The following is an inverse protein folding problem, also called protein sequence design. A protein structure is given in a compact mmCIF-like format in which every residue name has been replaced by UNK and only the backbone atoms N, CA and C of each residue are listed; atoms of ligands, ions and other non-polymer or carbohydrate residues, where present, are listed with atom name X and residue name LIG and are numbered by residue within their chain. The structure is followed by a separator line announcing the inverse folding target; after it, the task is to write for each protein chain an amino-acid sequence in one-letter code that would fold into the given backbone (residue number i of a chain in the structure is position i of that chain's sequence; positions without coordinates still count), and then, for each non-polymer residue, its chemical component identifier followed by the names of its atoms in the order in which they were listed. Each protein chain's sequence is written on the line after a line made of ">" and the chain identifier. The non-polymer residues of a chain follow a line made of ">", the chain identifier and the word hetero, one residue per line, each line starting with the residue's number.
data_IF_106321989479
#
_entry.id   IF_106321989479
#
_cell.length_a   1.000
_cell.length_b   1.000
_cell.length_c   1.000
_cell.angle_alpha   90.00
_cell.angle_beta   90.00
_cell.angle_gamma   90.00
#
_symmetry.space_group_name_H-M   'P 1'
#
loop_
_entity.id
_entity.type
_entity.pdbx_description
1 polymer ?
#
# COMPACT_ATOMS: atom_id res chain seq x y z
N UNK A 1 4.33 6.99 17.20
CA UNK A 1 3.44 7.25 15.99
C UNK A 1 3.84 6.66 14.97
N UNK A 2 3.44 6.21 13.24
CA UNK A 2 3.76 5.94 12.52
C UNK A 2 3.67 6.62 11.21
N UNK A 3 4.90 6.83 9.98
CA UNK A 3 4.24 7.67 8.94
C UNK A 3 4.75 6.62 7.36
N UNK A 4 4.01 7.47 7.00
CA UNK A 4 3.22 6.53 5.24
C UNK A 4 4.89 6.43 4.56
N UNK A 5 5.09 5.94 3.87
CA UNK A 5 6.32 5.65 2.74
C UNK A 5 6.08 5.97 1.95
N UNK A 6 6.70 6.70 1.00
CA UNK A 6 6.69 6.67 -0.56
C UNK A 6 7.49 6.01 -1.88
N UNK A 7 8.80 5.86 -0.99
CA UNK A 7 9.72 4.93 -1.31
C UNK A 7 9.69 3.96 -1.01
N UNK A 8 10.50 3.04 -1.28
CA UNK A 8 10.64 1.29 -1.50
C UNK A 8 11.61 1.23 -0.44
N UNK A 9 12.61 2.30 0.32
CA UNK A 9 13.52 2.42 1.20
C UNK A 9 13.52 3.30 1.91
N UNK A 10 13.46 2.97 3.62
CA UNK A 10 13.62 3.92 4.71
C UNK A 10 14.63 3.47 5.56
N UNK A 11 15.58 4.62 5.86
CA UNK A 11 16.59 4.49 6.87
C UNK A 11 15.76 5.27 7.98
N UNK A 12 16.22 4.44 9.26
CA UNK A 12 16.10 4.69 10.55
C UNK A 12 17.35 5.07 11.64
N UNK A 13 17.13 5.75 12.62
CA UNK A 13 18.73 5.97 12.98
C UNK A 13 18.30 6.55 14.71
N UNK A 14 18.08 6.08 15.54
CA UNK A 14 17.67 6.18 17.05
C UNK A 14 18.88 7.09 17.12
N UNK A 15 19.08 8.25 17.75
CA UNK A 15 19.53 9.14 18.32
C UNK A 15 19.70 9.23 19.83
N UNK A 16 18.90 8.77 20.62
CA UNK A 16 18.41 9.63 21.93
C UNK A 16 18.52 8.26 22.95
N UNK A 17 18.49 6.89 21.93
CA UNK A 17 18.26 5.60 22.64
C UNK A 17 17.98 4.71 21.75
N UNK A 18 17.65 3.09 21.93
CA UNK A 18 18.03 2.51 21.39
C UNK A 18 16.00 2.41 20.71
N UNK A 19 15.95 1.61 19.51
CA UNK A 19 14.65 1.98 19.05
C UNK A 19 14.19 0.22 18.88
N UNK A 20 13.07 -0.38 18.75
CA UNK A 20 12.02 -0.99 17.90
C UNK A 20 11.35 -0.55 16.14
N UNK A 21 11.64 -1.63 15.54
CA UNK A 21 10.80 -0.61 14.32
C UNK A 21 10.39 -2.05 13.64
N UNK A 22 9.16 -1.80 13.04
CA UNK A 22 8.22 -2.26 12.23
C UNK A 22 7.69 -1.89 10.87
N UNK A 23 7.74 -2.31 10.16
CA UNK A 23 7.18 -1.75 8.66
C UNK A 23 6.01 -2.77 8.27
N UNK A 24 4.95 -2.11 7.48
CA UNK A 24 3.87 -3.09 7.01
C UNK A 24 2.62 -1.71 6.94
N UNK A 25 1.93 -2.40 6.54
CA UNK A 25 0.83 -2.27 6.61
C UNK A 25 -0.02 -0.77 7.59
N UNK A 26 -0.11 -1.72 8.78
CA UNK A 26 -0.71 -1.41 9.56
C UNK A 26 -0.24 -1.64 11.16
N UNK A 27 1.53 -1.19 11.01
CA UNK A 27 3.02 -1.76 11.91
C UNK A 27 2.18 -0.96 13.65
N UNK A 28 2.82 -1.55 13.96
CA UNK A 28 2.64 -1.77 15.58
C UNK A 28 4.44 -2.12 16.38
N UNK A 29 4.96 -1.68 16.37
CA UNK A 29 6.30 -1.74 17.37
C UNK A 29 6.27 -1.83 18.31
N UNK A 30 6.70 -2.81 19.03
CA UNK A 30 6.75 -3.69 19.96
C UNK A 30 7.89 -4.35 20.76
N UNK A 31 8.77 -4.67 21.34
CA UNK A 31 10.10 -4.96 22.51
C UNK A 31 10.27 -6.25 21.79
N UNK A 32 8.83 -7.17 21.59
CA UNK A 32 9.23 -8.74 21.37
C UNK A 32 8.97 -8.88 19.90
N UNK A 33 8.29 -8.77 18.93
CA UNK A 33 8.29 -8.77 17.49
C UNK A 33 9.09 -7.86 16.77
N UNK A 34 9.46 -6.51 16.92
CA UNK A 34 9.65 -5.89 16.46
C UNK A 34 11.20 -5.80 16.23
N UNK A 35 11.90 -5.29 15.08
CA UNK A 35 13.17 -5.56 14.52
C UNK A 35 13.91 -4.29 15.74
N UNK A 36 14.80 -4.60 16.77
CA UNK A 36 15.78 -3.97 17.52
C UNK A 36 16.79 -3.07 16.50
N UNK A 37 16.96 -1.66 16.66
CA UNK A 37 18.25 -1.09 16.22
C UNK A 37 19.01 -0.02 17.15
N UNK A 38 19.85 -0.87 17.63
CA UNK A 38 20.48 0.39 18.39
C UNK A 38 20.81 1.42 18.17
N UNK A 39 21.20 1.95 19.39
CA UNK A 39 21.28 3.59 19.56
C UNK A 39 22.33 3.92 18.61
N UNK A 40 22.76 5.33 17.95
CA UNK A 40 23.55 5.43 16.59
C UNK A 40 23.90 4.90 16.10
N UNK A 41 23.20 3.63 15.25
CA UNK A 41 23.11 3.07 14.94
C UNK A 41 21.96 3.11 13.53
N UNK A 42 22.29 3.14 12.11
CA UNK A 42 21.43 3.45 11.17
C UNK A 42 21.38 1.86 10.33
N UNK A 43 20.30 1.48 10.10
CA UNK A 43 19.42 0.50 9.59
C UNK A 43 18.28 0.72 8.47
N UNK A 44 18.99 0.26 7.08
CA UNK A 44 17.81 0.29 5.68
C UNK A 44 16.93 -0.89 5.89
N UNK A 45 15.04 -0.44 5.73
CA UNK A 45 14.49 -1.32 5.45
C UNK A 45 13.68 -1.13 4.37
N UNK A 46 13.51 -2.45 3.79
CA UNK A 46 12.96 -2.55 2.27
C UNK A 46 11.76 -2.70 2.21
N UNK A 47 10.86 -1.87 1.75
CA UNK A 47 9.09 -2.60 1.68
C UNK A 47 8.73 -2.74 0.18
N UNK A 48 7.43 -3.04 -0.23
CA UNK A 48 6.95 -3.08 -1.63
C UNK A 48 6.54 -2.21 -1.14
N UNK A 49 6.43 -0.94 -2.24
CA UNK A 49 5.70 0.00 -2.53
C UNK A 49 4.84 -0.01 -3.79
N UNK A 50 4.16 -1.16 -3.89
CA UNK A 50 3.17 -1.68 -4.94
C UNK A 50 2.32 -0.48 -5.64
N UNK A 51 2.12 -0.31 -7.03
CA UNK A 51 1.08 0.17 -7.67
C UNK A 51 0.46 0.11 -8.65
N UNK A 52 -0.74 0.39 -9.09
CA UNK A 52 -0.96 -0.11 -10.42
C UNK A 52 -2.10 1.45 -10.96
N UNK A 53 -2.14 0.72 -12.20
CA UNK A 53 -3.27 1.99 -13.22
C UNK A 53 -4.47 1.15 -12.87
N UNK A 54 -5.65 2.09 -12.90
CA UNK A 54 -6.96 1.64 -13.18
C UNK A 54 -7.78 2.00 -14.67
N UNK A 55 -8.40 1.49 -14.83
CA UNK A 55 -9.19 1.66 -16.06
C UNK A 55 -10.55 1.95 -16.10
N UNK A 56 -10.90 1.40 -15.05
CA UNK A 56 -12.52 1.79 -14.68
C UNK A 56 -12.95 1.64 -13.58
N UNK A 57 -14.08 2.23 -12.73
CA UNK A 57 -14.67 1.88 -11.33
C UNK A 57 -15.78 1.91 -11.32
N UNK A 58 -16.52 0.68 -10.58
CA UNK A 58 -17.94 0.82 -10.51
C UNK A 58 -18.56 0.60 -8.92
N UNK A 59 -19.14 0.92 -8.82
CA UNK A 59 -19.59 0.99 -7.31
C UNK A 59 -20.40 -0.19 -6.66
N UNK A 60 -20.65 -1.14 -5.93
CA UNK A 60 -21.00 -1.81 -5.70
C UNK A 60 -21.35 -2.22 -4.18
N UNK A 61 -22.67 -1.25 -3.47
CA UNK A 61 -23.11 -1.33 -2.11
C UNK A 61 -22.08 -0.75 -1.34
N UNK A 62 -21.46 0.30 -1.56
CA UNK A 62 -20.50 1.34 -0.39
C UNK A 62 -19.13 0.49 -0.63
N UNK A 63 -18.94 -0.61 -1.22
CA UNK A 63 -17.87 -1.07 -1.99
C UNK A 63 -17.26 -0.28 -3.27
N UNK A 64 -16.10 0.23 -3.47
CA UNK A 64 -15.54 0.61 -5.08
C UNK A 64 -14.55 -0.49 -5.44
N UNK A 65 -14.72 -0.76 -7.06
CA UNK A 65 -14.48 -1.92 -7.54
C UNK A 65 -13.74 -1.72 -8.41
N UNK A 66 -12.34 -1.03 -8.71
CA UNK A 66 -11.38 -1.04 -9.67
C UNK A 66 -11.49 -2.00 -10.72
N UNK A 67 -11.69 -1.66 -12.26
CA UNK A 67 -10.56 -2.62 -13.28
C UNK A 67 -9.54 -1.91 -13.21
N UNK A 68 -7.95 -3.28 -13.68
CA UNK A 68 -7.04 -3.07 -14.32
C UNK A 68 -7.08 -3.26 -15.71
N UNK A 69 -6.51 -2.77 -16.41
CA UNK A 69 -5.73 -3.51 -17.97
C UNK A 69 -6.01 -4.56 -17.67
N UNK A 70 -5.77 -5.13 -18.91
CA UNK A 70 -6.35 -6.66 -19.16
C UNK A 70 -4.83 -7.25 -19.18
N UNK A 71 -4.91 -9.01 -18.43
CA UNK A 71 -3.80 -9.64 -18.40
C UNK A 71 -2.62 -9.00 -17.46
N UNK A 72 -3.53 -7.89 -16.46
CA UNK A 72 -2.64 -7.68 -15.07
C UNK A 72 -3.02 -7.93 -13.97
N UNK A 73 -2.36 -8.90 -13.15
CA UNK A 73 -2.39 -8.88 -11.72
C UNK A 73 -2.65 -7.82 -10.94
N UNK A 74 -3.14 -7.75 -9.88
CA UNK A 74 -3.23 -6.89 -9.05
C UNK A 74 -2.30 -7.28 -7.95
N UNK A 75 -1.31 -6.22 -7.65
CA UNK A 75 -0.49 -6.34 -6.58
C UNK A 75 -0.52 -6.69 -5.40
N UNK A 76 -1.73 -6.17 -4.54
CA UNK A 76 -2.26 -6.39 -3.80
C UNK A 76 -2.65 -7.37 -3.42
N UNK A 77 -3.19 -7.80 -1.69
CA UNK A 77 -3.74 -8.62 -1.25
C UNK A 77 -4.79 -8.19 0.05
N UNK A 78 -5.64 -9.33 0.24
CA UNK A 78 -6.86 -9.11 0.76
C UNK A 78 -6.44 -8.37 2.11
N UNK A 79 -6.66 -7.13 3.09
CA UNK A 79 -6.34 -6.69 3.99
C UNK A 79 -4.93 -5.52 4.18
N UNK A 80 -4.60 -5.23 2.42
CA UNK A 80 -4.02 -4.30 2.30
C UNK A 80 -4.33 -3.00 2.88
N UNK A 81 -4.01 -2.10 2.87
CA UNK A 81 -4.39 -0.41 2.67
C UNK A 81 -3.59 0.27 1.71
N UNK A 82 -4.66 0.99 0.80
CA UNK A 82 -3.89 1.53 -0.36
C UNK A 82 -4.36 2.79 -0.08
N UNK A 83 -3.50 3.94 -0.70
CA UNK A 83 -4.00 5.27 -1.52
C UNK A 83 -4.56 5.14 -2.94
N UNK A 84 -5.76 6.00 -3.46
CA UNK A 84 -6.34 6.32 -4.65
C UNK A 84 -6.55 7.72 -5.18
N UNK A 85 -5.47 7.68 -5.94
CA UNK A 85 -5.21 9.12 -6.66
C UNK A 85 -5.39 9.23 -8.08
N UNK A 86 -6.21 10.26 -8.74
CA UNK A 86 -5.69 10.95 -10.19
C UNK A 86 -7.60 10.92 -10.58
N UNK A 87 -8.52 9.74 -9.77
CA UNK A 87 -9.77 9.73 -10.19
C UNK A 87 -10.39 10.95 -10.04
N UNK A 88 -11.19 11.07 -11.14
CA UNK A 88 -12.56 11.98 -11.70
C UNK A 88 -14.15 11.11 -11.39
N UNK A 89 -14.95 11.28 -10.67
CA UNK A 89 -14.70 12.43 -9.74
C UNK A 89 -13.49 12.22 -8.44
N UNK A 90 -13.03 13.65 -8.02
CA UNK A 90 -12.30 13.57 -6.83
C UNK A 90 -12.51 12.77 -5.44
N UNK A 91 -14.26 12.75 -5.38
CA UNK A 91 -14.26 11.97 -4.09
C UNK A 91 -13.92 10.69 -4.04
N UNK A 92 -13.67 9.64 -5.42
CA UNK A 92 -12.94 8.74 -5.09
C UNK A 92 -11.67 8.08 -4.28
N UNK A 93 -10.94 9.69 -4.58
CA UNK A 93 -9.68 9.56 -4.28
C UNK A 93 -9.15 9.37 -2.48
N UNK A 94 -8.47 8.60 -2.11
CA UNK A 94 -8.46 8.60 -0.94
C UNK A 94 -7.02 8.55 -0.22
N UNK A 95 -7.15 8.67 0.62
CA UNK A 95 -5.46 8.55 1.10
C UNK A 95 -4.85 6.92 2.43
N UNK A 96 -6.34 6.56 2.54
CA UNK A 96 -6.34 5.01 2.86
C UNK A 96 -7.58 4.07 2.83
N UNK A 97 -7.55 3.43 2.43
CA UNK A 97 -8.84 2.12 1.98
C UNK A 97 -8.49 0.88 2.58
N UNK A 98 -9.14 0.29 2.84
CA UNK A 98 -9.07 -1.52 2.77
C UNK A 98 -9.49 -1.88 1.55
N UNK A 99 -8.48 -3.30 1.18
CA UNK A 99 -8.90 -3.78 -0.17
C UNK A 99 -9.13 -5.03 0.56
N UNK A 100 -10.59 -5.39 -0.10
CA UNK A 100 -11.67 -6.65 -0.01
C UNK A 100 -11.91 -7.25 -0.43
N UNK A 101 -11.59 -7.33 -1.44
CA UNK A 101 -11.37 -8.46 -2.57
C UNK A 101 -10.39 -8.15 -3.96
N UNK A 102 -9.81 -8.92 -4.20
CA UNK A 102 -8.76 -8.85 -5.06
C UNK A 102 -9.37 -9.87 -6.08
N UNK A 103 -9.58 -10.04 -7.32
CA UNK A 103 -10.07 -10.86 -8.34
C UNK A 103 -9.29 -10.72 -9.91
N UNK A 104 -8.25 -11.77 -9.96
CA UNK A 104 -7.47 -11.49 -11.27
C UNK A 104 -7.42 -12.36 -12.52
N UNK A 105 -7.06 -11.90 -13.48
CA UNK A 105 -6.85 -13.30 -14.51
C UNK A 105 -6.34 -13.96 -14.13
N UNK A 106 -6.56 -15.36 -13.65
CA UNK A 106 -5.48 -16.29 -13.09
C UNK A 106 -4.41 -16.43 -14.27
N UNK A 107 -3.02 -16.66 -13.93
CA UNK A 107 -2.16 -17.03 -14.66
C UNK A 107 -2.16 -18.50 -15.08
N UNK A 108 -2.58 -19.12 -13.97
CA UNK A 108 -1.91 -20.74 -13.71
C UNK A 108 -3.43 -21.72 -13.93
N UNK A 109 -4.26 -21.41 -15.23
CA UNK A 109 -4.95 -22.42 -16.26
C UNK A 109 -6.08 -23.09 -15.61
N UNK A 110 -7.12 -22.41 -14.50
CA UNK A 110 -7.99 -23.22 -14.01
C UNK A 110 -8.81 -22.81 -15.46
N UNK A 111 -9.52 -23.95 -16.44
CA UNK A 111 -10.57 -23.44 -17.05
C UNK A 111 -11.27 -22.71 -17.08
N UNK A 112 -11.37 -21.40 -18.09
CA UNK A 112 -12.05 -20.13 -17.97
C UNK A 112 -11.44 -19.01 -17.99
N UNK A 113 -10.51 -18.56 -17.78
CA UNK A 113 -9.36 -17.73 -17.94
C UNK A 113 -8.66 -17.14 -18.71
N UNK A 114 -9.24 -16.36 -19.75
CA UNK A 114 -8.69 -15.78 -20.69
C UNK A 114 -7.37 -14.48 -20.26
N UNK A 115 -6.19 -14.36 -20.44
CA UNK A 115 -5.49 -13.53 -20.56
C UNK A 115 -6.13 -12.33 -21.22
N UNK A 116 -7.24 -11.67 -21.82
CA UNK A 116 -8.03 -11.01 -22.17
C UNK A 116 -8.90 -10.14 -20.97
N UNK A 117 -8.89 -11.05 -19.98
CA UNK A 117 -9.91 -10.85 -18.48
C UNK A 117 -9.30 -9.59 -17.77
N UNK A 118 -9.68 -8.73 -17.20
CA UNK A 118 -9.05 -7.45 -16.46
C UNK A 118 -9.42 -8.35 -14.99
N UNK A 119 -8.40 -8.12 -14.29
CA UNK A 119 -8.43 -8.01 -12.82
C UNK A 119 -9.22 -7.06 -12.04
N UNK A 120 -9.97 -7.39 -10.86
CA UNK A 120 -10.33 -6.06 -10.33
C UNK A 120 -10.04 -6.24 -8.62
N UNK A 121 -9.79 -5.10 -8.27
CA UNK A 121 -9.69 -4.72 -7.23
C UNK A 121 -10.73 -3.83 -6.45
N UNK A 122 -11.53 -4.56 -4.81
CA UNK A 122 -12.67 -3.83 -4.64
C UNK A 122 -12.05 -3.42 -2.88
N UNK A 123 -12.44 -1.82 -3.24
CA UNK A 123 -12.17 -1.03 -2.17
C UNK A 123 -13.21 -1.19 -1.12
N UNK A 124 -12.82 -0.78 0.22
CA UNK A 124 -13.75 -0.13 1.38
C UNK A 124 -13.73 0.58 1.35
N UNK A 125 -14.72 2.09 1.33
CA UNK A 125 -14.27 3.26 1.81
C UNK A 125 -15.52 3.75 2.76
N UNK A 126 -16.33 2.84 3.60
CA UNK A 126 -17.16 2.83 4.82
C UNK A 126 -17.74 3.92 4.45
N UNK A 127 -18.14 4.51 3.47
CA UNK A 127 -19.25 5.81 2.67
C UNK A 127 -20.01 5.09 1.42
N UNK A 128 -21.22 4.09 1.71
CA UNK A 128 -22.30 4.04 0.97
C UNK A 128 -23.08 4.80 -0.47
N UNK A 129 -22.88 5.98 -0.27
CA UNK A 129 -22.93 6.73 -1.14
C UNK A 129 -22.53 6.99 -2.08
N UNK A 130 -21.03 6.88 -1.97
CA UNK A 130 -19.86 6.99 -3.14
C UNK A 130 -20.33 6.84 -4.03
N UNK A 131 -20.66 7.82 -5.50
CA UNK A 131 -20.27 7.31 -6.90
C UNK A 131 -19.78 7.86 -7.49
N UNK A 132 -19.58 6.42 -8.34
CA UNK A 132 -18.29 6.21 -9.00
C UNK A 132 -18.81 6.27 -10.51
N UNK A 133 -18.30 7.06 -11.61
CA UNK A 133 -18.54 6.82 -12.58
C UNK A 133 -17.17 7.38 -13.42
N UNK A 134 -15.93 7.52 -13.25
CA UNK A 134 -14.75 7.46 -14.08
C UNK A 134 -13.84 6.97 -13.19
N UNK A 135 -13.21 5.42 -13.82
CA UNK A 135 -11.93 5.20 -13.13
C UNK A 135 -10.61 4.84 -12.96
N UNK A 136 -10.37 5.92 -14.25
CA UNK A 136 -8.71 6.13 -14.43
C UNK A 136 -8.07 6.86 -13.61
N UNK A 137 -7.07 6.09 -13.04
CA UNK A 137 -6.08 6.43 -11.41
C UNK A 137 -5.10 5.89 -11.07
N UNK A 138 -4.72 5.81 -9.79
CA UNK A 138 -3.72 4.75 -9.61
C UNK A 138 -3.67 4.56 -8.22
N UNK A 139 -3.97 2.88 -7.71
CA UNK A 139 -4.16 2.62 -6.93
C UNK A 139 -2.60 2.17 -5.99
N UNK A 140 -2.17 2.80 -4.99
CA UNK A 140 -1.00 2.58 -4.60
C UNK A 140 -0.98 2.02 -3.10
N UNK A 141 -0.10 0.57 -2.93
CA UNK A 141 0.29 0.50 -0.94
C UNK A 141 0.62 1.34 -0.13
N UNK A 142 -0.17 1.46 0.77
CA UNK A 142 0.29 2.53 1.88
C UNK A 142 1.17 1.52 2.64
N UNK A 143 2.22 1.83 2.77
CA UNK A 143 3.14 1.13 3.62
C UNK A 143 3.60 2.07 5.07
N UNK A 144 3.49 1.86 5.88
CA UNK A 144 3.94 2.78 7.17
C UNK A 144 5.08 1.99 8.01
N UNK A 145 5.78 2.86 8.70
CA UNK A 145 6.91 2.60 9.81
C UNK A 145 6.09 2.60 11.37
N UNK A 146 6.27 2.31 11.99
CA UNK A 146 6.03 2.48 13.62
C UNK A 146 7.22 2.37 14.40
N UNK A 147 7.73 3.29 14.67
CA UNK A 147 8.84 2.96 15.87
C UNK A 147 8.59 3.45 17.39
N UNK A 148 9.11 2.36 18.33
CA UNK A 148 9.10 2.32 19.50
C UNK A 148 10.44 2.76 20.19
N UNK A 149 10.78 3.57 21.17
CA UNK A 149 12.45 3.78 21.44
C UNK A 149 11.84 4.73 22.62
N UNK A 150 12.91 5.19 23.65
CA UNK A 150 12.93 6.03 24.62
C UNK A 150 13.30 7.13 24.29
N UNK A 151 14.15 7.49 23.17
CA UNK A 151 14.46 8.64 22.50
C UNK A 151 13.91 9.09 21.33
N UNK A 152 14.86 10.38 20.58
CA UNK A 152 14.53 10.31 19.64
C UNK A 152 15.10 9.51 18.40
N UNK A 153 14.43 9.61 17.41
CA UNK A 153 14.28 8.81 16.38
C UNK A 153 14.33 9.71 14.98
N UNK A 154 15.23 9.32 14.27
CA UNK A 154 15.50 9.95 12.82
C UNK A 154 15.06 9.10 12.04
N UNK A 155 13.86 9.08 11.18
CA UNK A 155 13.63 8.65 9.64
C UNK A 155 13.52 9.37 8.72
N UNK A 156 14.51 8.59 7.59
CA UNK A 156 14.28 9.20 6.35
C UNK A 156 13.80 8.35 5.15
N UNK A 157 13.55 8.70 4.54
CA UNK A 157 13.39 8.05 2.58
C UNK A 157 14.17 7.80 1.96
N UNK A 158 14.83 6.65 1.51
CA UNK A 158 16.38 6.91 1.18
C UNK A 158 15.97 6.56 -0.59
N UNK A 159 16.35 7.36 -1.57
CA UNK A 159 16.65 6.75 -3.24
C UNK A 159 17.65 6.18 -3.09
N UNK A 160 17.70 5.25 -3.64
CA UNK A 160 18.67 4.69 -4.19
C UNK A 160 18.76 5.06 -5.71
N UNK A 161 20.08 5.64 -6.31
CA UNK A 161 19.91 6.00 -7.04
C UNK A 161 20.99 5.57 -7.89
N UNK A 162 20.77 4.38 -8.85
CA UNK A 162 21.96 3.25 -9.08
C UNK A 162 22.14 3.65 -10.73
N UNK A 163 23.49 4.06 -11.13
CA UNK A 163 23.88 3.66 -12.44
C UNK A 163 24.01 2.51 -13.00
N UNK A 164 22.84 2.23 -14.00
CA UNK A 164 22.89 0.75 -14.05
C UNK A 164 23.34 0.98 -15.71
#
# INVERSE_FOLDING_TARGET
>A
GSIALKSGYLRVTPAGGDAFVEVGTNPTATDDSSIYVPQKTSMVFKESVASIQTISVANASGAIKFSLPAGTEAPFIVGDKVEVTGCAPAGINTTSADVTAVTGPNPFGVSGTDSTQSGTVTLDYGDANLSATDGVGEIRKVVKVAVRGSGKTHISEVQIVGDF
#
